data_IF_626138894586
#
_entry.id   IF_626138894586
#
_cell.length_a   1.000
_cell.length_b   1.000
_cell.length_c   1.000
_cell.angle_alpha   90.00
_cell.angle_beta   90.00
_cell.angle_gamma   90.00
#
_symmetry.space_group_name_H-M   'P 1'
#
loop_
_entity.id
_entity.type
_entity.pdbx_description
1 polymer ?
#
# COMPACT_ATOMS: atom_id res chain seq x y z
N UNK A 1 -16.07 -27.98 -72.39
CA UNK A 1 -17.33 -26.92 -71.76
C UNK A 1 -17.47 -26.64 -70.26
N UNK A 2 -17.00 -25.69 -69.83
CA UNK A 2 -16.68 -25.31 -68.67
C UNK A 2 -18.00 -24.40 -68.04
N UNK A 3 -18.91 -25.25 -67.27
CA UNK A 3 -20.12 -24.90 -66.58
C UNK A 3 -20.00 -24.08 -65.08
N UNK A 4 -19.93 -22.79 -65.40
CA UNK A 4 -19.41 -22.08 -64.37
C UNK A 4 -20.60 -21.60 -63.38
N UNK A 5 -20.75 -22.92 -61.97
CA UNK A 5 -22.34 -22.61 -60.91
C UNK A 5 -21.94 -21.74 -60.03
N UNK A 6 -22.04 -20.46 -60.27
CA UNK A 6 -21.79 -20.08 -59.27
C UNK A 6 -23.27 -20.23 -58.30
N UNK A 7 -23.07 -20.31 -57.02
CA UNK A 7 -24.48 -20.77 -55.70
C UNK A 7 -23.94 -20.38 -54.67
N UNK A 8 -23.86 -19.24 -53.94
CA UNK A 8 -23.96 -18.49 -53.11
C UNK A 8 -23.22 -19.09 -51.47
N UNK A 9 -22.88 -18.33 -50.93
CA UNK A 9 -22.18 -18.72 -49.79
C UNK A 9 -23.52 -18.65 -48.80
N UNK A 10 -23.17 -20.04 -47.93
CA UNK A 10 -24.45 -20.83 -46.71
C UNK A 10 -23.87 -19.53 -46.19
N UNK A 11 -24.75 -18.88 -45.20
CA UNK A 11 -24.88 -17.66 -44.35
C UNK A 11 -24.87 -18.51 -43.06
N UNK A 12 -24.01 -19.09 -42.92
CA UNK A 12 -24.23 -19.49 -41.23
C UNK A 12 -24.36 -18.48 -40.23
N UNK A 13 -25.54 -18.16 -40.02
CA UNK A 13 -25.82 -17.42 -38.91
C UNK A 13 -24.71 -17.79 -37.45
N UNK A 14 -23.46 -17.76 -37.41
CA UNK A 14 -23.09 -17.95 -36.01
C UNK A 14 -24.06 -16.85 -35.10
N UNK A 15 -24.89 -17.85 -34.51
CA UNK A 15 -26.01 -17.43 -33.36
C UNK A 15 -25.18 -16.38 -32.46
N UNK A 16 -25.12 -15.36 -32.67
CA UNK A 16 -24.41 -14.36 -31.42
C UNK A 16 -25.30 -14.91 -30.03
N UNK A 17 -24.21 -15.36 -29.39
CA UNK A 17 -24.88 -15.65 -27.79
C UNK A 17 -25.72 -14.78 -27.28
N UNK A 18 -27.24 -14.68 -27.56
CA UNK A 18 -27.94 -13.08 -27.18
C UNK A 18 -26.85 -12.26 -25.61
N UNK A 19 -26.53 -11.28 -25.36
CA UNK A 19 -26.39 -10.80 -24.24
C UNK A 19 -27.54 -11.20 -23.23
N UNK A 20 -27.68 -12.43 -22.55
CA UNK A 20 -29.02 -12.75 -21.46
C UNK A 20 -29.04 -11.61 -20.81
N UNK A 21 -30.17 -10.72 -20.94
CA UNK A 21 -30.03 -10.26 -19.97
C UNK A 21 -30.67 -10.50 -18.83
N UNK A 22 -29.80 -10.46 -17.26
CA UNK A 22 -29.84 -10.54 -16.61
C UNK A 22 -31.38 -10.48 -15.59
N UNK A 23 -31.91 -11.48 -15.39
CA UNK A 23 -33.37 -11.72 -14.95
C UNK A 23 -33.61 -10.72 -13.72
N UNK A 24 -34.23 -10.15 -14.14
CA UNK A 24 -35.03 -9.38 -12.00
C UNK A 24 -34.64 -10.16 -11.03
N UNK A 25 -34.82 -11.64 -11.02
CA UNK A 25 -34.59 -12.48 -10.06
C UNK A 25 -33.15 -12.29 -9.69
N UNK A 26 -32.33 -12.52 -10.73
CA UNK A 26 -31.06 -12.78 -10.16
C UNK A 26 -29.89 -11.29 -10.48
N UNK A 27 -30.80 -10.10 -10.67
CA UNK A 27 -29.86 -8.81 -10.48
C UNK A 27 -30.68 -8.66 -8.98
N UNK A 28 -31.46 -9.26 -8.38
CA UNK A 28 -31.97 -8.69 -7.03
C UNK A 28 -31.53 -9.64 -6.29
N UNK A 29 -30.84 -11.58 -6.95
CA UNK A 29 -29.67 -12.01 -5.85
C UNK A 29 -28.03 -11.55 -6.10
N UNK A 30 -27.97 -10.73 -6.73
CA UNK A 30 -26.85 -10.09 -7.07
C UNK A 30 -26.55 -8.83 -5.68
N UNK A 31 -27.79 -8.31 -5.86
CA UNK A 31 -28.07 -6.76 -4.86
C UNK A 31 -27.84 -7.30 -3.50
N UNK A 32 -28.37 -8.66 -3.33
CA UNK A 32 -28.14 -9.19 -1.89
C UNK A 32 -26.71 -9.34 -1.71
N UNK A 33 -26.07 -10.13 -2.78
CA UNK A 33 -25.32 -10.48 -2.43
C UNK A 33 -23.71 -9.57 -2.47
N UNK A 34 -23.81 -8.51 -3.19
CA UNK A 34 -23.32 -7.60 -2.98
C UNK A 34 -23.17 -6.89 -1.57
N UNK A 35 -24.79 -6.53 -0.95
CA UNK A 35 -24.69 -5.84 0.52
C UNK A 35 -24.56 -6.84 1.23
N UNK A 36 -24.81 -7.85 1.59
CA UNK A 36 -23.69 -9.15 2.38
C UNK A 36 -22.17 -8.73 2.43
N UNK A 37 -21.76 -8.68 1.22
CA UNK A 37 -20.79 -8.48 0.94
C UNK A 37 -19.64 -7.33 1.76
N UNK A 38 -20.31 -5.76 1.32
CA UNK A 38 -20.17 -5.11 1.89
C UNK A 38 -20.75 -4.75 3.27
N UNK A 39 -21.69 -5.70 4.13
CA UNK A 39 -21.96 -5.45 5.17
C UNK A 39 -20.63 -6.22 6.04
N UNK A 40 -20.41 -7.56 5.42
CA UNK A 40 -19.08 -8.37 5.83
C UNK A 40 -17.83 -7.34 6.06
N UNK A 41 -17.53 -6.73 5.33
CA UNK A 41 -16.40 -5.75 5.06
C UNK A 41 -16.23 -4.65 5.94
N UNK A 42 -17.45 -4.01 6.12
CA UNK A 42 -17.73 -2.91 7.09
C UNK A 42 -17.61 -3.17 8.45
N UNK A 43 -17.97 -5.04 9.07
CA UNK A 43 -18.19 -5.16 9.99
C UNK A 43 -16.59 -5.62 10.85
N UNK A 44 -15.89 -6.08 9.61
CA UNK A 44 -14.04 -6.50 9.73
C UNK A 44 -13.25 -5.65 9.59
N UNK A 45 -13.99 -4.22 9.03
CA UNK A 45 -13.20 -2.91 9.43
C UNK A 45 -13.52 -2.59 10.53
N UNK A 46 -14.75 -2.54 11.32
CA UNK A 46 -15.00 -1.98 12.36
C UNK A 46 -14.40 -2.62 13.86
N UNK A 47 -14.18 -3.59 13.10
CA UNK A 47 -13.50 -4.91 14.58
C UNK A 47 -12.00 -4.47 14.22
N UNK A 48 -11.21 -4.32 13.01
CA UNK A 48 -10.18 -4.13 13.24
C UNK A 48 -9.84 -2.46 13.53
N UNK A 49 -10.96 -1.20 13.12
CA UNK A 49 -10.38 -0.24 14.27
C UNK A 49 -11.04 -0.46 15.26
N UNK A 50 -11.72 -1.38 15.93
CA UNK A 50 -11.97 -0.94 17.41
C UNK A 50 -10.39 -1.83 18.50
N UNK A 51 -9.82 -2.96 17.44
CA UNK A 51 -8.59 -3.65 17.80
C UNK A 51 -6.93 -2.40 17.91
N UNK A 52 -7.49 -1.57 16.35
CA UNK A 52 -6.26 -0.17 16.38
C UNK A 52 -6.67 0.60 17.90
N UNK A 53 -7.54 0.31 17.92
CA UNK A 53 -7.99 1.77 19.14
C UNK A 53 -7.64 0.91 20.37
N UNK A 54 -8.02 0.37 20.78
CA UNK A 54 -7.18 -1.11 22.11
C UNK A 54 -6.14 -0.61 22.06
N UNK A 55 -5.26 -0.94 21.03
CA UNK A 55 -3.76 -0.66 20.96
C UNK A 55 -3.46 0.75 21.76
N UNK A 56 -4.11 1.54 20.47
CA UNK A 56 -3.37 3.17 21.41
C UNK A 56 -3.81 3.36 22.37
N UNK A 57 -4.68 2.81 23.10
CA UNK A 57 -5.54 3.49 24.61
C UNK A 57 -4.16 2.90 25.56
N UNK A 58 -3.88 1.53 25.36
CA UNK A 58 -2.72 0.76 26.16
C UNK A 58 -1.27 1.52 25.82
N UNK A 59 -1.41 2.01 25.18
CA UNK A 59 0.10 2.10 24.46
C UNK A 59 0.58 3.32 25.56
N UNK A 60 0.18 4.28 26.77
CA UNK A 60 0.62 5.40 27.37
C UNK A 60 0.63 4.18 28.70
N UNK A 61 0.03 3.23 29.03
CA UNK A 61 0.40 2.59 29.91
C UNK A 61 1.52 1.60 29.99
N UNK A 62 1.88 1.22 28.74
CA UNK A 62 3.37 0.68 28.41
C UNK A 62 4.59 1.58 28.56
N UNK A 63 4.50 2.88 27.92
CA UNK A 63 4.91 3.44 27.97
C UNK A 63 5.97 3.51 29.84
N UNK A 64 4.57 4.25 30.05
CA UNK A 64 4.78 4.27 31.73
C UNK A 64 5.29 2.97 32.34
N UNK A 65 5.06 1.96 32.18
CA UNK A 65 5.62 0.39 32.19
C UNK A 65 7.27 0.81 32.14
N UNK A 66 7.32 0.69 30.71
CA UNK A 66 9.08 1.03 30.44
C UNK A 66 9.83 1.81 30.76
N UNK A 67 9.11 3.17 31.11
CA UNK A 67 10.19 4.14 31.87
C UNK A 67 10.25 4.05 33.37
N UNK A 68 9.61 3.13 34.28
CA UNK A 68 9.91 2.70 35.59
C UNK A 68 10.70 1.40 35.67
N UNK A 69 10.99 0.83 34.38
CA UNK A 69 11.93 -0.45 34.61
C UNK A 69 13.19 -0.29 33.28
N UNK A 70 13.24 0.25 32.25
CA UNK A 70 14.01 0.44 31.73
C UNK A 70 13.90 1.95 30.80
N UNK A 71 14.37 2.71 31.07
CA UNK A 71 14.21 3.81 30.22
C UNK A 71 15.21 3.71 29.11
N UNK A 72 16.32 2.86 28.65
CA UNK A 72 16.53 2.50 27.56
C UNK A 72 15.67 1.91 26.36
N UNK A 73 14.82 1.43 26.71
CA UNK A 73 13.57 0.63 26.30
C UNK A 73 12.72 1.79 25.32
N UNK A 74 12.55 3.12 26.20
CA UNK A 74 11.56 4.18 26.09
C UNK A 74 12.39 5.35 24.65
N UNK A 75 13.57 5.13 24.60
CA UNK A 75 14.05 5.93 23.52
C UNK A 75 14.55 4.93 22.53
N UNK A 76 14.07 3.62 22.93
CA UNK A 76 14.05 2.89 21.53
C UNK A 76 12.65 3.00 20.78
N UNK A 77 11.80 2.96 21.90
CA UNK A 77 10.21 2.66 21.30
C UNK A 77 10.61 3.98 20.70
N UNK A 78 10.40 5.21 20.67
CA UNK A 78 10.62 6.69 20.37
C UNK A 78 11.24 6.89 18.78
N UNK A 79 12.55 6.13 18.82
CA UNK A 79 13.59 6.12 17.79
C UNK A 79 12.72 4.83 16.75
N UNK A 80 12.32 4.36 17.05
CA UNK A 80 12.17 3.38 15.70
C UNK A 80 10.73 3.08 14.88
N UNK A 81 9.42 3.46 16.26
CA UNK A 81 8.19 4.32 15.84
C UNK A 81 8.39 5.18 14.84
N UNK A 82 9.49 6.35 15.01
CA UNK A 82 9.32 7.51 14.13
C UNK A 82 9.97 6.94 13.09
N UNK A 83 11.21 6.60 12.98
CA UNK A 83 12.01 5.75 11.89
C UNK A 83 10.73 5.33 10.76
N UNK A 84 9.37 4.80 11.12
CA UNK A 84 8.47 3.94 10.37
C UNK A 84 7.57 5.08 10.14
N UNK A 85 7.64 6.15 10.87
CA UNK A 85 6.34 6.55 10.35
C UNK A 85 6.33 8.02 9.35
N UNK A 86 5.55 8.05 8.82
CA UNK A 86 5.36 9.54 7.64
C UNK A 86 5.83 10.72 8.59
N UNK A 87 6.01 11.55 7.62
CA UNK A 87 6.70 13.45 8.06
C UNK A 87 5.82 13.51 9.35
N UNK A 88 4.09 13.73 8.67
CA UNK A 88 3.24 14.31 9.54
C UNK A 88 3.10 13.64 10.75
N UNK A 89 3.40 12.09 11.20
CA UNK A 89 3.14 11.79 12.48
C UNK A 89 4.77 11.37 13.13
N UNK A 90 5.59 11.32 12.43
CA UNK A 90 7.03 11.85 13.25
C UNK A 90 6.69 13.37 14.12
N UNK A 91 5.90 14.54 13.25
CA UNK A 91 5.96 15.32 13.74
C UNK A 91 5.14 16.00 15.26
N UNK A 92 4.21 14.74 15.00
CA UNK A 92 3.23 14.43 16.17
C UNK A 92 3.99 13.59 17.09
N UNK A 93 4.41 12.53 17.07
CA UNK A 93 5.42 11.65 17.66
C UNK A 93 6.58 12.68 18.34
N UNK A 94 7.15 13.42 17.38
CA UNK A 94 7.92 14.39 18.46
C UNK A 94 7.18 15.58 19.77
N UNK A 95 6.27 15.84 19.71
CA UNK A 95 5.23 16.15 20.89
C UNK A 95 4.76 15.98 21.95
N UNK A 96 5.20 14.34 21.86
CA UNK A 96 4.62 13.68 22.78
C UNK A 96 4.97 13.91 24.32
N UNK A 97 4.19 14.27 25.12
CA UNK A 97 4.93 14.23 26.07
C UNK A 97 5.85 13.60 26.92
N UNK A 98 5.85 12.02 26.94
CA UNK A 98 6.91 10.92 26.98
C UNK A 98 8.30 11.30 26.41
N UNK A 99 8.27 12.21 25.24
CA UNK A 99 9.42 11.68 23.94
C UNK A 99 10.23 12.26 25.25
N UNK A 100 11.93 11.43 24.70
CA UNK A 100 13.20 11.60 25.05
C UNK A 100 13.52 13.01 24.25
N UNK A 101 14.75 13.53 24.57
CA UNK A 101 14.64 14.93 23.71
C UNK A 101 15.66 14.86 22.98
N UNK A 102 16.23 13.84 22.85
CA UNK A 102 17.80 13.37 22.07
C UNK A 102 17.18 12.31 21.28
N UNK A 103 16.23 11.77 21.55
CA UNK A 103 15.70 10.48 19.77
C UNK A 103 15.18 11.37 18.73
N UNK A 104 14.42 12.56 19.10
CA UNK A 104 14.41 13.58 17.61
C UNK A 104 15.28 14.18 16.85
N UNK A 105 16.19 14.29 17.31
CA UNK A 105 17.36 14.81 17.29
C UNK A 105 18.40 13.48 15.83
N UNK A 106 17.94 12.51 16.69
CA UNK A 106 18.47 11.47 16.47
C UNK A 106 18.08 11.14 15.00
N UNK A 107 16.36 10.97 15.27
CA UNK A 107 15.66 10.51 14.24
C UNK A 107 16.02 11.33 12.39
N UNK A 108 16.16 12.42 12.78
CA UNK A 108 16.42 13.63 11.89
C UNK A 108 17.73 13.58 11.23
N UNK A 109 18.67 13.28 12.07
CA UNK A 109 19.72 13.24 10.92
C UNK A 109 19.77 11.63 10.66
N UNK A 110 19.58 10.70 10.87
CA UNK A 110 19.55 9.91 10.24
C UNK A 110 18.47 9.05 9.44
N UNK A 111 17.32 10.12 9.18
CA UNK A 111 16.80 10.45 7.99
C UNK A 111 17.56 11.23 7.00
N UNK A 112 18.07 12.10 7.53
CA UNK A 112 19.40 12.84 6.06
C UNK A 112 20.04 12.33 5.72
N UNK A 113 20.93 11.10 6.29
CA UNK A 113 21.70 10.62 6.14
C UNK A 113 20.92 9.59 4.69
N UNK A 114 20.19 9.08 4.97
CA UNK A 114 19.28 7.93 4.45
C UNK A 114 18.80 8.60 2.74
N UNK A 115 18.13 10.05 3.30
CA UNK A 115 18.18 10.89 1.83
C UNK A 115 19.36 11.07 0.80
N UNK A 116 20.53 11.38 1.77
CA UNK A 116 21.57 11.66 1.06
C UNK A 116 22.32 10.33 -0.01
N UNK A 117 22.21 9.42 1.06
CA UNK A 117 22.37 7.85 0.48
C UNK A 117 21.82 7.68 -0.44
N UNK A 118 20.14 7.48 -0.56
CA UNK A 118 19.49 7.11 -1.61
C UNK A 118 19.56 8.43 -3.19
N UNK A 119 20.12 9.18 -2.85
CA UNK A 119 20.14 10.47 -3.98
C UNK A 119 21.43 10.43 -4.47
N UNK A 120 22.74 10.01 -3.62
CA UNK A 120 23.91 9.47 -3.88
C UNK A 120 23.38 8.40 -4.83
N UNK A 121 23.02 7.51 -4.55
CA UNK A 121 22.70 6.25 -5.01
C UNK A 121 22.23 6.42 -6.46
N UNK A 122 21.41 6.77 -6.39
CA UNK A 122 20.68 7.65 -7.83
C UNK A 122 21.44 8.32 -8.80
N UNK A 123 22.41 9.10 -8.56
CA UNK A 123 23.56 9.85 -9.26
C UNK A 123 24.54 8.58 -9.85
N UNK A 124 24.69 7.88 -8.97
CA UNK A 124 25.61 6.44 -9.41
C UNK A 124 25.04 5.91 -10.23
N UNK A 125 23.59 5.65 -10.05
CA UNK A 125 23.01 5.09 -11.55
C UNK A 125 22.76 5.48 -12.60
N UNK A 126 22.59 6.70 -12.46
CA UNK A 126 22.55 7.93 -14.06
C UNK A 126 23.96 7.94 -14.29
N UNK A 127 24.92 7.09 -13.76
CA UNK A 127 26.38 7.77 -14.30
C UNK A 127 26.34 6.52 -15.03
N UNK A 128 25.99 5.46 -14.16
CA UNK A 128 26.32 4.17 -14.53
C UNK A 128 25.79 4.04 -16.11
N UNK A 129 24.81 4.12 -16.50
CA UNK A 129 24.03 3.85 -17.63
C UNK A 129 24.32 5.03 -18.86
N UNK A 130 25.56 5.99 -18.83
CA UNK A 130 26.65 6.55 -19.75
C UNK A 130 27.36 5.63 -20.01
N UNK A 131 27.98 4.86 -19.41
CA UNK A 131 29.02 4.06 -20.16
C UNK A 131 29.07 3.15 -21.18
N UNK A 132 27.37 2.34 -21.61
CA UNK A 132 27.59 0.81 -21.77
C UNK A 132 27.40 1.34 -23.33
N UNK A 133 27.58 2.11 -24.20
CA UNK A 133 27.37 2.92 -25.28
C UNK A 133 29.28 3.36 -26.04
N UNK A 134 30.17 2.88 -26.04
CA UNK A 134 31.24 2.02 -26.78
C UNK A 134 30.89 1.84 -28.55
N UNK A 135 31.40 2.04 -29.13
CA UNK A 135 30.88 2.02 -30.80
C UNK A 135 32.03 0.89 -31.04
N UNK A 136 31.32 -0.31 -31.21
CA UNK A 136 32.10 -1.58 -31.92
C UNK A 136 32.59 -1.01 -33.18
N UNK A 137 33.88 -0.87 -33.58
CA UNK A 137 34.69 -0.27 -34.59
C UNK A 137 34.22 -1.05 -35.96
N UNK A 138 33.98 -0.76 -37.22
CA UNK A 138 33.64 -1.03 -38.51
C UNK A 138 34.81 -2.15 -39.43
#
# INVERSE_FOLDING_TARGET
MNNRMQGKPSKTTRKKRADVPMSAAMQAAMFKVANVAANLSRKDEAAQQAARKAIADTIEEWISFLTEHDQSAVDEFYYEISMLASVGNRRRISKHALMPTTVAERVEGDLQKQKEEAEAAKTRAAEGDKEGGAPVPA
#
